data_IF_429050667065
#
_entry.id   IF_429050667065
#
_cell.length_a   1.000
_cell.length_b   1.000
_cell.length_c   1.000
_cell.angle_alpha   90.00
_cell.angle_beta   90.00
_cell.angle_gamma   90.00
#
_symmetry.space_group_name_H-M   'P 1'
#
loop_
_entity.id
_entity.type
_entity.pdbx_description
1 polymer ?
#
# COMPACT_ATOMS: atom_id res chain seq x y z
N UNK A 1 6.83 -1.80 -11.66
CA UNK A 1 7.15 -2.40 -13.06
C UNK A 1 7.88 -2.20 -13.87
N UNK A 2 8.46 -1.13 -14.10
CA UNK A 2 9.52 -1.35 -14.64
C UNK A 2 10.91 -1.78 -14.61
N UNK A 3 11.61 -2.08 -12.83
CA UNK A 3 12.61 -3.19 -12.79
C UNK A 3 12.51 -4.67 -12.88
N UNK A 4 10.90 -5.15 -13.12
CA UNK A 4 10.53 -6.22 -13.10
C UNK A 4 10.52 -6.72 -14.45
N UNK A 5 10.46 -5.71 -15.64
CA UNK A 5 10.60 -5.96 -16.95
C UNK A 5 11.97 -6.63 -17.14
N UNK A 6 12.76 -5.39 -16.76
CA UNK A 6 14.46 -5.87 -17.01
C UNK A 6 14.86 -6.98 -16.50
N UNK A 7 14.03 -7.84 -15.32
CA UNK A 7 15.05 -9.02 -15.25
C UNK A 7 14.46 -9.86 -15.83
N UNK A 8 13.42 -9.76 -16.73
CA UNK A 8 12.30 -10.68 -17.10
C UNK A 8 13.09 -11.80 -17.86
N UNK A 9 14.70 -11.26 -18.63
CA UNK A 9 14.98 -12.16 -19.62
C UNK A 9 15.90 -13.13 -18.81
N UNK A 10 16.21 -12.38 -17.53
CA UNK A 10 17.15 -13.48 -16.83
C UNK A 10 16.84 -14.53 -15.92
N UNK A 11 15.60 -13.86 -15.70
CA UNK A 11 14.82 -15.24 -14.33
C UNK A 11 13.97 -16.23 -15.12
N UNK A 12 13.76 -15.49 -16.30
CA UNK A 12 12.49 -16.44 -16.90
C UNK A 12 12.45 -18.35 -17.46
N UNK A 13 13.92 -18.54 -17.05
CA UNK A 13 14.29 -20.16 -17.56
C UNK A 13 14.18 -20.69 -15.90
N UNK A 14 14.18 -20.08 -14.57
CA UNK A 14 14.48 -20.32 -13.50
C UNK A 14 13.28 -20.32 -12.54
N UNK A 15 12.14 -20.18 -13.08
CA UNK A 15 10.93 -19.70 -11.92
C UNK A 15 10.48 -21.13 -11.72
N UNK A 16 10.23 -21.52 -10.94
CA UNK A 16 9.62 -22.43 -10.36
C UNK A 16 8.11 -21.67 -8.81
N UNK A 17 7.21 -22.29 -9.64
CA UNK A 17 5.99 -22.35 -9.13
C UNK A 17 5.18 -23.26 -7.94
N UNK A 18 5.61 -23.34 -6.47
CA UNK A 18 5.25 -24.20 -5.36
C UNK A 18 4.19 -24.33 -5.67
N UNK A 19 3.48 -25.51 -5.01
CA UNK A 19 1.97 -25.69 -4.94
C UNK A 19 1.58 -24.55 -3.56
N UNK A 20 0.07 -24.49 -3.87
CA UNK A 20 -0.50 -23.50 -2.53
C UNK A 20 -0.31 -24.20 -1.36
N UNK A 21 0.58 -23.86 -0.53
CA UNK A 21 0.66 -24.13 1.25
C UNK A 21 -0.30 -23.22 1.80
N UNK A 22 -0.96 -23.93 2.70
CA UNK A 22 -2.20 -22.90 4.02
C UNK A 22 -1.60 -22.18 4.21
N UNK A 23 -0.09 -22.12 4.88
CA UNK A 23 0.66 -20.97 5.29
C UNK A 23 0.97 -20.10 4.38
N UNK A 24 0.89 -20.03 2.96
CA UNK A 24 1.67 -19.17 2.14
C UNK A 24 -0.11 -18.35 1.51
N UNK A 25 -1.25 -19.48 1.83
CA UNK A 25 -2.14 -18.77 1.57
C UNK A 25 -3.08 -17.58 2.88
N UNK A 26 -2.36 -18.19 3.84
CA UNK A 26 -2.95 -17.18 5.33
C UNK A 26 -2.45 -15.74 5.02
N UNK A 27 -0.84 -15.67 4.85
CA UNK A 27 0.06 -15.10 5.29
C UNK A 27 -0.34 -13.70 3.87
N UNK A 28 -0.50 -14.47 2.53
CA UNK A 28 -0.56 -13.49 1.52
C UNK A 28 -2.37 -12.66 1.70
N UNK A 29 -2.82 -13.46 2.03
CA UNK A 29 -4.75 -12.78 2.61
C UNK A 29 -4.55 -11.77 3.96
N UNK A 30 -3.27 -12.06 4.54
CA UNK A 30 -3.20 -10.77 6.20
C UNK A 30 -2.39 -9.82 5.31
N UNK A 31 -1.51 -9.81 4.27
CA UNK A 31 -0.76 -8.66 3.68
C UNK A 31 -1.95 -8.02 3.10
N UNK A 32 -2.46 -8.80 2.35
CA UNK A 32 -3.40 -8.13 1.66
C UNK A 32 -5.05 -7.18 2.53
N UNK A 33 -4.89 -7.94 3.61
CA UNK A 33 -6.17 -7.16 4.60
C UNK A 33 -5.30 -6.05 5.42
N UNK A 34 -3.92 -6.11 5.64
CA UNK A 34 -3.10 -4.79 5.80
C UNK A 34 -2.77 -4.11 5.09
N UNK A 35 -2.63 -4.38 3.78
CA UNK A 35 -2.40 -3.20 2.24
C UNK A 35 -3.69 -2.29 2.21
N UNK A 36 -5.20 -2.73 2.60
CA UNK A 36 -6.40 -2.61 2.58
C UNK A 36 -6.81 -1.60 3.70
N UNK A 37 -5.97 -1.80 4.69
CA UNK A 37 -6.54 -0.68 5.91
C UNK A 37 -6.23 0.44 5.87
N UNK A 38 -6.21 1.33 7.19
CA UNK A 38 -6.33 2.66 7.28
C UNK A 38 -7.73 3.56 7.21
N UNK A 39 -8.92 2.88 7.44
CA UNK A 39 -10.60 3.26 7.87
C UNK A 39 -10.12 3.92 8.57
N UNK A 40 -9.24 4.00 9.73
CA UNK A 40 -9.48 5.09 10.80
C UNK A 40 -9.57 6.50 10.24
N UNK A 41 -8.80 6.81 9.23
CA UNK A 41 -8.49 8.51 8.97
C UNK A 41 -9.57 8.58 8.28
N UNK A 42 -10.96 7.84 7.98
CA UNK A 42 -11.94 8.36 7.30
C UNK A 42 -12.64 9.46 7.88
N UNK A 43 -13.26 9.23 9.03
CA UNK A 43 -13.81 10.58 9.87
C UNK A 43 -13.33 11.82 9.62
N UNK A 44 -12.05 11.53 9.81
CA UNK A 44 -11.06 13.19 9.54
C UNK A 44 -11.31 13.47 8.34
N UNK A 45 -10.83 12.68 7.14
CA UNK A 45 -11.14 12.86 5.60
C UNK A 45 -12.56 13.46 5.33
N UNK A 46 -13.45 12.76 5.80
CA UNK A 46 -15.22 13.44 5.61
C UNK A 46 -15.12 14.75 6.11
N UNK A 47 -14.74 14.81 7.37
CA UNK A 47 -14.73 16.31 8.40
C UNK A 47 -14.08 16.92 7.34
N UNK A 48 -12.62 16.76 6.79
CA UNK A 48 -11.79 18.01 6.29
C UNK A 48 -12.43 18.44 4.53
N UNK A 49 -13.58 17.35 3.81
CA UNK A 49 -14.24 17.87 2.53
C UNK A 49 -14.71 18.89 2.89
N UNK A 50 -14.98 19.77 1.80
CA UNK A 50 -15.56 20.90 1.54
C UNK A 50 -17.33 20.11 0.98
N UNK A 51 -17.28 18.76 0.85
CA UNK A 51 -18.53 18.49 0.59
C UNK A 51 -18.89 16.81 1.02
N UNK A 52 -18.97 16.69 2.68
CA UNK A 52 -18.92 15.83 3.18
C UNK A 52 -20.30 14.72 2.60
N UNK A 53 -20.96 15.22 1.84
CA UNK A 53 -22.12 14.02 1.05
C UNK A 53 -21.02 13.52 0.19
N UNK A 54 -20.55 13.65 -0.60
CA UNK A 54 -19.40 13.16 -1.93
C UNK A 54 -18.51 11.95 -1.24
N UNK A 55 -18.28 12.19 -0.09
CA UNK A 55 -17.44 11.10 0.78
C UNK A 55 -17.28 9.80 0.11
N UNK A 56 -18.79 8.99 0.07
CA UNK A 56 -18.55 7.44 -0.17
C UNK A 56 -18.23 7.51 -2.07
N UNK A 57 -18.66 8.77 -2.69
CA UNK A 57 -17.91 8.32 -4.07
C UNK A 57 -16.54 8.84 -4.17
N UNK A 58 -15.75 9.78 -3.11
CA UNK A 58 -14.79 9.63 -3.44
C UNK A 58 -13.68 8.35 -2.89
N UNK A 59 -14.44 7.44 -1.96
CA UNK A 59 -14.23 6.26 -1.09
C UNK A 59 -14.32 5.02 -2.51
N UNK A 60 -15.27 5.19 -3.55
CA UNK A 60 -15.18 4.68 -3.96
C UNK A 60 -14.22 4.45 -5.42
N UNK A 61 -14.38 5.60 -6.09
CA UNK A 61 -12.75 5.74 -6.74
C UNK A 61 -11.61 5.58 -6.34
N UNK A 62 -11.36 5.79 -5.03
CA UNK A 62 -10.12 5.92 -4.31
C UNK A 62 -9.51 4.28 -4.32
N UNK A 63 -10.65 3.34 -3.65
CA UNK A 63 -10.51 2.22 -4.02
C UNK A 63 -10.52 1.37 -5.29
N UNK A 64 -11.24 1.99 -6.23
CA UNK A 64 -11.01 0.72 -7.48
C UNK A 64 -10.00 1.93 -8.11
N UNK A 65 -9.16 2.59 -7.76
CA UNK A 65 -7.76 3.07 -8.15
C UNK A 65 -6.69 2.27 -7.88
N UNK A 66 -7.14 1.93 -6.40
CA UNK A 66 -5.62 1.46 -5.48
C UNK A 66 -5.87 -0.10 -6.18
N UNK A 67 -6.84 -0.95 -6.67
CA UNK A 67 -7.18 -1.85 -7.06
C UNK A 67 -6.51 -2.43 -7.97
N UNK A 68 -6.96 -1.55 -9.27
CA UNK A 68 -5.78 -1.42 -10.68
C UNK A 68 -4.31 -1.13 -10.09
N UNK A 69 -4.17 -0.52 -9.49
CA UNK A 69 -2.50 -0.05 -8.93
C UNK A 69 -1.90 -1.24 -8.36
N UNK A 70 -2.44 -2.21 -7.19
CA UNK A 70 -1.96 -2.65 -6.42
C UNK A 70 -2.38 -4.40 -7.26
N UNK A 71 -3.00 -4.86 -8.02
CA UNK A 71 -3.48 -5.88 -8.30
C UNK A 71 -2.71 -6.27 -9.85
N UNK A 72 -2.19 -5.61 -10.51
CA UNK A 72 -1.11 -6.14 -11.32
C UNK A 72 0.03 -6.38 -11.17
N UNK A 73 0.99 -5.37 -9.82
CA UNK A 73 2.12 -5.42 -9.34
C UNK A 73 2.63 -7.01 -8.86
N UNK A 74 2.31 -7.61 -8.05
CA UNK A 74 2.10 -8.76 -7.60
C UNK A 74 2.04 -9.78 -8.64
N UNK A 75 0.95 -9.68 -9.63
CA UNK A 75 1.01 -10.31 -10.63
C UNK A 75 2.52 -10.66 -11.33
N UNK A 76 2.74 -9.96 -12.03
CA UNK A 76 3.80 -9.46 -12.71
C UNK A 76 4.95 -9.84 -12.13
N UNK A 77 5.38 -9.83 -10.80
CA UNK A 77 6.22 -9.51 -9.91
C UNK A 77 6.55 -11.54 -9.57
N UNK A 78 5.37 -12.07 -9.32
CA UNK A 78 5.70 -13.06 -9.44
C UNK A 78 5.50 -14.28 -10.56
N UNK A 79 5.11 -13.67 -11.23
CA UNK A 79 5.43 -14.43 -12.78
C UNK A 79 6.84 -14.16 -13.39
N UNK A 80 7.49 -13.01 -13.04
CA UNK A 80 9.02 -13.11 -13.38
C UNK A 80 10.27 -13.93 -12.59
N UNK A 81 9.70 -13.47 -11.18
CA UNK A 81 10.37 -14.28 -9.63
C UNK A 81 10.48 -15.51 -9.41
N UNK A 82 8.87 -15.71 -9.24
CA UNK A 82 8.29 -17.15 -8.84
C UNK A 82 8.73 -17.27 -7.44
N UNK A 83 8.94 -18.36 -6.63
CA UNK A 83 9.48 -18.82 -5.82
C UNK A 83 10.82 -17.76 -4.93
N UNK A 84 11.61 -17.42 -5.73
CA UNK A 84 12.90 -16.86 -5.36
C UNK A 84 12.50 -15.19 -5.05
N UNK A 85 11.38 -14.60 -5.09
CA UNK A 85 10.62 -13.85 -4.50
C UNK A 85 11.01 -13.62 -2.84
N UNK A 86 11.72 -12.85 -2.31
CA UNK A 86 11.95 -13.01 -1.29
C UNK A 86 10.58 -11.60 -0.58
N UNK A 87 10.92 -11.85 0.54
CA UNK A 87 9.66 -11.03 1.28
C UNK A 87 9.31 -9.56 0.69
N UNK A 88 9.94 -8.88 0.35
CA UNK A 88 9.84 -7.85 -0.34
C UNK A 88 10.10 -7.57 -1.63
N UNK A 89 9.56 -6.96 -2.94
CA UNK A 89 9.81 -7.31 -4.33
C UNK A 89 11.27 -6.30 -4.55
N UNK A 90 11.19 -4.99 -3.47
CA UNK A 90 12.46 -4.39 -4.03
C UNK A 90 13.71 -5.33 -3.93
N UNK A 91 14.07 -6.32 -3.08
CA UNK A 91 15.20 -6.54 -2.27
C UNK A 91 15.61 -7.89 -3.67
N UNK A 92 14.39 -8.44 -4.50
CA UNK A 92 14.65 -9.21 -5.71
C UNK A 92 14.98 -8.14 -6.89
N UNK A 93 15.04 -7.67 -6.84
CA UNK A 93 15.65 -6.71 -8.58
C UNK A 93 17.02 -7.13 -8.55
N UNK A 94 17.71 -7.24 -9.83
CA UNK A 94 19.36 -7.30 -9.44
C UNK A 94 19.29 -5.78 -9.89
N UNK A 95 19.19 -4.98 -10.46
CA UNK A 95 19.36 -3.37 -10.76
C UNK A 95 19.48 -2.57 -9.27
N UNK A 96 20.83 -2.21 -8.99
CA UNK A 96 20.88 -1.36 -7.69
C UNK A 96 20.41 -0.05 -7.74
N UNK A 97 20.37 0.48 -8.99
CA UNK A 97 19.92 2.34 -9.29
C UNK A 97 18.12 2.32 -9.05
N UNK A 98 17.63 1.00 -9.94
CA UNK A 98 16.10 0.92 -9.48
C UNK A 98 16.06 0.51 -8.14
N UNK A 99 16.70 0.05 -7.65
CA UNK A 99 16.47 -0.60 -6.02
C UNK A 99 16.43 0.69 -5.50
N UNK A 100 17.42 1.53 -5.03
CA UNK A 100 17.76 2.55 -4.59
C UNK A 100 16.71 3.66 -5.13
N UNK A 101 16.31 3.98 -6.09
CA UNK A 101 15.30 5.26 -6.42
C UNK A 101 14.17 4.36 -5.82
N UNK A 102 13.26 2.84 -5.54
CA UNK A 102 12.21 2.18 -5.23
C UNK A 102 12.41 2.93 -3.53
N UNK A 103 13.19 2.29 -2.95
CA UNK A 103 13.16 2.66 -1.31
C UNK A 103 13.30 4.11 -1.23
N UNK A 104 13.71 5.26 -1.68
CA UNK A 104 13.50 6.47 -1.59
C UNK A 104 12.14 6.87 -1.74
N UNK A 105 11.49 6.08 -2.80
CA UNK A 105 9.84 6.63 -3.10
C UNK A 105 9.02 5.66 -1.84
N UNK A 106 9.45 4.77 -1.77
CA UNK A 106 8.54 4.00 -0.59
C UNK A 106 8.81 4.70 0.57
N UNK A 107 10.10 4.86 1.32
CA UNK A 107 9.92 5.83 2.35
C UNK A 107 9.44 7.14 2.72
N UNK A 108 9.48 7.82 1.00
CA UNK A 108 8.81 8.97 1.12
C UNK A 108 7.19 8.67 1.11
N UNK A 109 6.77 7.84 0.77
CA UNK A 109 5.23 7.27 0.35
C UNK A 109 4.72 7.39 2.34
N UNK A 110 5.57 6.30 2.91
CA UNK A 110 5.34 5.52 3.59
C UNK A 110 5.41 6.94 4.94
N UNK A 111 6.43 8.22 5.16
CA UNK A 111 6.01 9.33 5.69
C UNK A 111 5.16 10.79 5.50
N UNK A 112 4.15 10.73 4.33
CA UNK A 112 3.44 11.00 3.79
C UNK A 112 2.35 9.81 4.71
N UNK A 113 2.22 8.86 4.65
CA UNK A 113 0.96 7.68 5.24
C UNK A 113 1.25 8.47 6.79
N UNK A 114 2.41 8.30 7.32
CA UNK A 114 2.18 8.93 8.82
C UNK A 114 1.37 9.86 9.11
N UNK A 115 1.94 10.31 8.24
CA UNK A 115 1.00 12.04 8.60
C UNK A 115 -0.19 11.74 8.52
N UNK A 116 -0.80 11.19 7.57
CA UNK A 116 -2.54 10.74 7.34
C UNK A 116 -2.93 10.02 8.56
N UNK A 117 -1.65 9.10 8.76
CA UNK A 117 -2.67 8.31 9.88
C UNK A 117 -2.32 9.27 11.87
N UNK A 118 -1.91 9.68 11.75
CA UNK A 118 -1.48 10.95 13.12
C UNK A 118 -2.67 11.47 13.46
N UNK A 119 -3.24 11.81 12.27
CA UNK A 119 -4.33 13.12 12.32
C UNK A 119 -5.47 12.66 13.03
N UNK A 120 -6.34 11.45 12.86
CA UNK A 120 -7.01 10.87 13.44
C UNK A 120 -6.97 11.08 15.19
N UNK A 121 -5.89 9.91 15.42
CA UNK A 121 -5.14 10.32 16.94
C UNK A 121 -5.42 11.52 17.50
N UNK A 122 -4.31 12.39 16.54
CA UNK A 122 -4.54 14.03 17.46
C UNK A 122 -5.94 14.46 17.62
N UNK A 123 -7.12 14.40 16.54
CA UNK A 123 -8.23 14.51 16.97
C UNK A 123 -8.88 14.07 18.13
N UNK A 124 -8.58 12.67 18.50
CA UNK A 124 -8.86 11.62 19.30
C UNK A 124 -8.35 12.04 21.34
N UNK A 125 -7.45 12.55 21.12
CA UNK A 125 -6.28 13.04 22.10
C UNK A 125 -6.79 14.46 22.38
N UNK A 126 -7.12 15.55 21.29
CA UNK A 126 -7.85 16.31 21.80
C UNK A 126 -8.81 16.49 22.23
N UNK A 127 -9.86 15.21 22.10
CA UNK A 127 -11.20 15.12 22.56
C UNK A 127 -11.19 14.66 24.05
N UNK A 128 -9.88 13.59 24.33
CA UNK A 128 -9.64 13.28 25.51
C UNK A 128 -9.20 14.50 26.56
N UNK A 129 -8.34 15.35 26.07
CA UNK A 129 -8.01 16.37 26.85
C UNK A 129 -8.76 17.72 27.01
N UNK A 130 -10.01 17.44 26.57
CA UNK A 130 -11.36 18.85 26.07
C UNK A 130 -10.25 19.76 25.61
N UNK A 131 -9.72 19.78 24.38
CA UNK A 131 -9.08 21.04 23.92
C UNK A 131 -10.09 21.48 23.14
N UNK A 132 -10.46 22.80 22.95
CA UNK A 132 -11.44 23.72 22.30
C UNK A 132 -11.41 23.50 20.51
N UNK A 133 -11.93 22.35 20.11
CA UNK A 133 -11.82 22.54 18.63
C UNK A 133 -12.56 23.35 17.99
N UNK A 134 -11.63 24.26 17.04
CA UNK A 134 -12.47 25.50 16.11
C UNK A 134 -13.36 24.74 15.77
N UNK A 135 -14.49 25.62 16.13
CA UNK A 135 -15.74 25.78 14.68
C UNK A 135 -15.42 26.10 13.81
N UNK A 136 -15.40 25.51 12.34
CA UNK A 136 -15.32 26.03 11.45
C UNK A 136 -16.63 26.77 10.76
N UNK A 137 -17.05 27.50 10.60
CA UNK A 137 -17.80 28.49 10.36
C UNK A 137 -18.02 28.13 8.84
#
# INVERSE_FOLDING_TARGET
MLGTFYDMDACKNKVQFPGVTLKGFISAYCTICFAYGGHSAFPTIQHDMKKPAKFPVSVLVSFASLFILYFPMPVLAYGVYGHTTQGTIEVNLSTVWIQDLIMILITGHVLFAFFIVISPVTQDLERVLKVPLRKKK
#
